data_IF_616992145157
#
_entry.id   IF_616992145157
#
_cell.length_a   1.000
_cell.length_b   1.000
_cell.length_c   1.000
_cell.angle_alpha   90.00
_cell.angle_beta   90.00
_cell.angle_gamma   90.00
#
_symmetry.space_group_name_H-M   'P 1'
#
loop_
_entity.id
_entity.type
_entity.pdbx_description
1 polymer ?
#
# COMPACT_ATOMS: atom_id res chain seq x y z
N UNK A 1 15.97 -17.52 22.89
CA UNK A 1 14.93 -16.85 21.56
C UNK A 1 14.00 -15.94 22.20
N UNK A 2 14.64 -14.89 22.12
CA UNK A 2 14.13 -13.53 22.81
C UNK A 2 12.83 -13.38 22.34
N UNK A 3 11.92 -13.52 22.56
CA UNK A 3 10.12 -12.77 22.73
C UNK A 3 10.37 -11.48 21.97
N UNK A 4 9.92 -11.09 20.74
CA UNK A 4 9.73 -9.94 20.08
C UNK A 4 8.42 -9.45 20.36
N UNK A 5 8.87 -8.13 21.52
CA UNK A 5 7.41 -7.76 21.94
C UNK A 5 6.82 -7.23 20.51
N UNK A 6 5.21 -7.51 20.39
CA UNK A 6 4.55 -6.77 19.40
C UNK A 6 3.46 -6.17 20.14
N UNK A 7 3.31 -4.91 19.31
CA UNK A 7 2.04 -3.82 19.88
C UNK A 7 0.89 -4.39 18.53
N UNK A 8 -0.22 -4.06 18.56
CA UNK A 8 -1.31 -4.19 17.68
C UNK A 8 -1.58 -2.87 17.00
N UNK A 9 -1.36 -2.69 15.33
CA UNK A 9 -1.26 -2.07 14.49
C UNK A 9 -2.97 -1.72 13.80
N UNK A 10 -3.38 -0.62 14.02
CA UNK A 10 -4.69 -0.38 13.71
C UNK A 10 -4.34 0.66 11.96
N UNK A 11 -4.93 0.43 10.92
CA UNK A 11 -5.19 1.23 10.02
C UNK A 11 -6.52 1.82 9.16
N UNK A 12 -6.72 2.63 8.08
CA UNK A 12 -8.13 3.12 7.50
C UNK A 12 -7.66 3.50 6.35
N UNK A 13 -8.06 3.18 5.37
CA UNK A 13 -7.91 3.81 3.82
C UNK A 13 -8.78 5.08 4.39
N UNK A 14 -8.63 6.57 4.12
CA UNK A 14 -8.92 7.47 4.25
C UNK A 14 -9.28 8.25 2.67
N UNK A 15 -8.59 7.73 2.01
CA UNK A 15 -9.16 8.40 0.52
C UNK A 15 -8.96 7.07 -0.82
N UNK A 16 -9.43 7.01 -1.44
CA UNK A 16 -9.61 6.43 -2.91
C UNK A 16 -9.64 7.33 -4.01
N UNK A 17 -9.18 7.12 -4.96
CA UNK A 17 -9.19 8.02 -6.39
C UNK A 17 -8.99 6.41 -7.27
N UNK A 18 -9.53 6.21 -8.43
CA UNK A 18 -9.72 4.94 -9.49
C UNK A 18 -9.20 6.48 -10.39
N UNK A 19 -7.82 5.93 -11.02
CA UNK A 19 -6.99 6.47 -12.03
C UNK A 19 -7.30 5.88 -13.61
N UNK A 20 -7.76 6.80 -14.63
CA UNK A 20 -7.76 6.47 -15.87
C UNK A 20 -7.14 6.54 -16.84
N UNK A 21 -6.39 5.87 -18.06
CA UNK A 21 -5.65 5.92 -18.96
C UNK A 21 -4.02 5.65 -18.27
N UNK A 22 -3.76 5.28 -16.90
CA UNK A 22 -2.57 5.28 -16.66
C UNK A 22 -1.96 3.77 -16.28
N UNK A 23 -2.27 3.28 -17.96
CA UNK A 23 -1.33 2.14 -18.02
C UNK A 23 -1.86 0.83 -16.87
N UNK A 24 -1.04 0.54 -16.03
CA UNK A 24 -0.92 -0.68 -15.66
C UNK A 24 -2.17 -0.16 -13.73
N UNK A 25 -1.77 1.09 -13.41
CA UNK A 25 -2.41 1.72 -12.35
C UNK A 25 -3.95 2.06 -12.68
N UNK A 26 -4.49 1.10 -11.82
CA UNK A 26 -6.06 1.41 -11.65
C UNK A 26 -6.86 2.50 -10.71
N UNK A 27 -5.87 2.55 -9.04
CA UNK A 27 -6.54 3.44 -8.56
C UNK A 27 -5.28 3.88 -7.52
N UNK A 28 -5.64 4.65 -6.60
CA UNK A 28 -4.61 5.25 -5.31
C UNK A 28 -5.35 5.40 -4.26
N UNK A 29 -4.88 4.78 -3.52
CA UNK A 29 -5.75 4.70 -2.04
C UNK A 29 -4.27 5.75 -0.82
N UNK A 30 -4.99 6.51 -0.11
CA UNK A 30 -4.73 7.25 1.07
C UNK A 30 -4.66 5.92 2.31
N UNK A 31 -3.63 5.63 3.03
CA UNK A 31 -4.09 4.67 3.91
C UNK A 31 -3.38 5.43 5.20
N UNK A 32 -4.29 5.50 6.34
CA UNK A 32 -3.49 6.28 7.48
C UNK A 32 -3.12 4.41 8.43
N UNK A 33 -2.20 4.61 9.23
CA UNK A 33 -1.29 3.78 10.23
C UNK A 33 -1.51 4.03 11.28
N UNK A 34 -2.12 3.72 12.83
CA UNK A 34 -1.69 4.17 13.72
C UNK A 34 -0.59 2.52 14.35
N UNK A 35 0.42 2.86 15.25
CA UNK A 35 1.03 2.47 15.90
C UNK A 35 1.54 2.94 17.17
N UNK A 36 0.88 2.68 18.38
CA UNK A 36 1.17 2.79 19.82
C UNK A 36 0.94 4.31 20.06
N UNK A 37 -0.38 4.67 19.52
CA UNK A 37 -0.46 6.62 19.49
C UNK A 37 0.05 7.37 18.60
N UNK A 38 0.89 6.31 17.61
CA UNK A 38 1.22 7.11 16.42
C UNK A 38 0.64 7.54 14.99
N UNK A 39 0.57 8.14 14.52
CA UNK A 39 -0.35 8.10 13.08
C UNK A 39 0.51 8.33 11.94
N UNK A 40 0.71 7.35 11.09
CA UNK A 40 1.18 7.30 10.05
C UNK A 40 0.35 7.60 8.40
N UNK A 41 0.69 8.95 7.59
CA UNK A 41 -0.24 8.24 6.52
C UNK A 41 0.86 8.16 5.19
N UNK A 42 0.41 6.83 5.08
CA UNK A 42 0.94 6.40 3.08
C UNK A 42 -0.28 6.76 2.31
N UNK A 43 0.95 7.83 1.52
CA UNK A 43 0.47 8.73 -0.07
C UNK A 43 0.38 7.60 -0.91
N UNK A 44 0.23 7.18 -1.79
CA UNK A 44 0.03 6.84 -3.21
C UNK A 44 0.04 4.97 -3.04
N UNK A 45 -0.60 4.58 -2.35
CA UNK A 45 -0.77 2.95 -2.29
C UNK A 45 -1.54 2.51 -3.05
N UNK A 46 -1.16 2.32 -4.45
CA UNK A 46 -1.30 1.79 -5.57
C UNK A 46 -1.84 0.28 -5.77
N UNK A 47 -3.27 0.81 -6.75
CA UNK A 47 -3.91 -0.44 -6.87
C UNK A 47 -3.91 -0.73 -8.41
N UNK A 48 -2.73 -2.06 -8.58
CA UNK A 48 -2.19 -2.32 -10.13
C UNK A 48 -2.72 -3.58 -11.17
N UNK A 49 -3.22 -3.38 -12.01
CA UNK A 49 -3.35 -4.62 -12.88
C UNK A 49 -1.76 -5.71 -13.29
N UNK A 50 -2.15 -6.84 -12.64
CA UNK A 50 -0.59 -7.88 -12.93
C UNK A 50 -0.98 -8.22 -14.41
N UNK A 51 0.19 -9.15 -14.48
CA UNK A 51 0.52 -9.90 -15.97
C UNK A 51 -0.72 -11.33 -15.87
N UNK A 52 -1.49 -11.45 -15.09
CA UNK A 52 -1.99 -12.30 -14.88
C UNK A 52 -3.70 -12.16 -15.13
N UNK A 53 -3.75 -10.37 -15.41
CA UNK A 53 -5.17 -9.77 -15.30
C UNK A 53 -6.10 -9.49 -14.10
N UNK A 54 -4.91 -9.83 -13.11
CA UNK A 54 -5.48 -9.68 -11.65
C UNK A 54 -5.05 -8.37 -11.05
N UNK A 55 -5.82 -8.13 -10.00
CA UNK A 55 -5.53 -6.55 -9.55
C UNK A 55 -4.42 -6.86 -8.39
N UNK A 56 -3.67 -6.47 -8.00
CA UNK A 56 -2.91 -6.03 -7.09
C UNK A 56 -2.67 -4.60 -5.99
N UNK A 57 -2.35 -4.74 -4.76
CA UNK A 57 -2.22 -3.92 -4.43
C UNK A 57 -0.89 -3.75 -3.84
N UNK A 58 0.09 -2.37 -3.81
CA UNK A 58 1.50 -2.07 -3.74
C UNK A 58 1.85 -1.08 -2.92
N UNK A 59 2.55 -1.36 -2.04
CA UNK A 59 2.86 -0.04 -0.91
C UNK A 59 3.51 1.27 -1.92
N UNK A 60 3.58 2.12 -1.38
CA UNK A 60 4.03 3.42 -1.85
C UNK A 60 5.58 3.27 -2.28
N UNK A 61 6.04 3.31 -3.74
CA UNK A 61 7.21 3.69 -4.38
C UNK A 61 7.90 4.88 -4.63
N UNK A 62 9.11 4.94 -4.87
CA UNK A 62 9.70 6.00 -5.76
C UNK A 62 10.48 5.32 -6.59
N UNK A 63 10.56 6.44 -7.62
CA UNK A 63 11.73 6.15 -8.78
C UNK A 63 13.17 6.16 -8.94
N UNK A 64 13.39 5.72 -8.44
CA UNK A 64 15.16 5.94 -8.55
C UNK A 64 15.42 6.71 -9.11
N UNK A 65 16.21 8.00 -9.30
CA UNK A 65 16.87 8.68 -10.53
C UNK A 65 17.53 8.68 -11.51
N UNK A 66 18.95 7.51 -10.78
CA UNK A 66 20.12 7.33 -11.32
C UNK A 66 19.54 6.11 -12.49
N UNK A 67 18.85 4.72 -11.44
CA UNK A 67 18.77 3.58 -12.07
C UNK A 67 17.33 3.24 -13.09
N UNK A 68 16.11 4.39 -12.43
CA UNK A 68 14.99 4.13 -13.20
C UNK A 68 14.04 3.44 -12.35
N UNK A 69 14.56 2.50 -11.52
CA UNK A 69 13.96 1.25 -10.75
C UNK A 69 12.96 2.38 -9.80
N UNK A 70 11.48 1.16 -9.87
CA UNK A 70 10.43 1.50 -8.74
C UNK A 70 11.09 0.83 -7.92
N UNK A 71 11.65 1.31 -6.50
CA UNK A 71 11.59 0.97 -4.95
C UNK A 71 10.69 1.66 -3.98
N UNK A 72 10.22 0.43 -3.02
CA UNK A 72 9.99 0.57 -2.09
C UNK A 72 10.06 2.12 -1.14
N UNK A 73 8.90 2.59 -1.13
CA UNK A 73 9.21 4.19 -0.17
C UNK A 73 8.68 3.49 1.07
N UNK A 74 8.14 2.61 1.17
CA UNK A 74 8.10 2.25 3.02
C UNK A 74 8.33 0.40 2.93
N UNK A 75 8.53 0.05 3.68
CA UNK A 75 8.71 -1.82 3.74
C UNK A 75 7.88 -2.28 4.87
N UNK A 76 6.38 -2.48 4.45
CA UNK A 76 5.37 -2.74 5.41
C UNK A 76 5.78 -4.04 5.86
N UNK A 77 5.39 -4.51 7.24
CA UNK A 77 5.10 -6.50 7.62
C UNK A 77 4.50 -6.95 6.79
N UNK A 78 4.36 -8.08 6.24
CA UNK A 78 3.64 -9.21 5.69
C UNK A 78 2.20 -9.16 6.06
N UNK A 79 1.82 -9.28 7.24
CA UNK A 79 0.33 -9.40 7.42
C UNK A 79 0.18 -7.56 7.18
N UNK A 80 0.39 -6.87 7.57
CA UNK A 80 0.12 -5.44 7.86
C UNK A 80 -0.27 -5.52 6.37
N UNK A 81 0.62 -5.16 5.34
CA UNK A 81 0.66 -5.24 3.77
C UNK A 81 -0.60 -6.26 3.29
N UNK A 82 -0.52 -7.06 3.59
CA UNK A 82 -1.68 -8.49 3.30
C UNK A 82 -3.37 -8.02 3.81
N UNK A 83 -3.15 -7.65 5.05
CA UNK A 83 -4.13 -6.73 5.57
C UNK A 83 -4.84 -5.49 4.72
N UNK A 84 -3.94 -4.07 4.46
CA UNK A 84 -4.34 -3.38 3.51
C UNK A 84 -4.88 -3.75 2.59
N UNK A 85 -3.78 -4.44 2.17
CA UNK A 85 -4.54 -4.91 0.48
C UNK A 85 -5.67 -6.04 0.15
N UNK A 86 -6.18 -6.26 1.22
CA UNK A 86 -7.17 -7.41 0.99
C UNK A 86 -8.78 -5.85 1.50
N UNK A 87 -8.40 -4.58 2.15
CA UNK A 87 -9.32 -4.18 2.02
C UNK A 87 -9.26 -2.99 1.02
N UNK A 88 -8.37 -2.51 0.90
CA UNK A 88 -8.56 -1.73 -0.88
C UNK A 88 -9.05 -2.16 -1.95
N UNK A 89 -9.00 -3.62 -2.24
CA UNK A 89 -8.98 -4.57 -3.40
C UNK A 89 -10.30 -4.44 -3.45
N UNK A 90 -10.81 -4.45 -2.17
CA UNK A 90 -12.49 -4.62 -2.22
C UNK A 90 -13.32 -2.83 -2.55
N UNK A 91 -12.48 -1.46 -3.09
CA UNK A 91 -12.87 -0.91 -3.11
C UNK A 91 -13.42 -0.67 -4.89
N UNK A 92 -14.08 0.05 -4.95
CA UNK A 92 -14.80 0.17 -6.41
C UNK A 92 -13.87 0.99 -7.27
N UNK A 93 -13.78 0.34 -8.44
CA UNK A 93 -12.84 1.13 -9.75
C UNK A 93 -13.81 1.95 -11.05
#
# INVERSE_FOLDING_TARGET
>A
MSETETVPVTYTVLGWEPVRACGRCKALAIVQVEVAGIEFTLQGVSVVLGDDGRLTCQAPRFRHPRSGQWLPAIVLPEALSQAIAAEVLELPL
#
